data_IF_464290687403
#
_entry.id   IF_464290687403
#
_cell.length_a   1.000
_cell.length_b   1.000
_cell.length_c   1.000
_cell.angle_alpha   90.00
_cell.angle_beta   90.00
_cell.angle_gamma   90.00
#
_symmetry.space_group_name_H-M   'P 1'
#
loop_
_entity.id
_entity.type
_entity.pdbx_description
1 polymer ?
#
# COMPACT_ATOMS: atom_id res chain seq x y z
N UNK A 1 22.23 -16.78 -34.09
CA UNK A 1 22.13 -16.16 -33.50
C UNK A 1 21.11 -16.81 -32.62
N UNK A 2 20.53 -17.18 -32.00
CA UNK A 2 19.13 -17.97 -31.25
C UNK A 2 19.87 -19.09 -30.26
N UNK A 3 20.36 -20.02 -31.25
CA UNK A 3 20.64 -21.10 -29.84
C UNK A 3 22.06 -21.32 -29.29
N UNK A 4 23.12 -19.53 -29.56
CA UNK A 4 23.99 -19.91 -28.58
C UNK A 4 23.83 -19.10 -27.86
N UNK A 5 22.61 -17.95 -27.38
CA UNK A 5 22.05 -17.53 -26.31
C UNK A 5 21.54 -18.59 -25.08
N UNK A 6 20.91 -19.38 -25.63
CA UNK A 6 20.65 -20.86 -24.83
C UNK A 6 21.34 -21.57 -24.28
N UNK A 7 22.69 -21.51 -24.70
CA UNK A 7 24.05 -22.50 -24.62
C UNK A 7 24.58 -21.86 -22.91
N UNK A 8 24.51 -20.38 -23.58
CA UNK A 8 24.94 -19.19 -22.17
C UNK A 8 24.35 -19.24 -20.92
N UNK A 9 23.47 -19.32 -20.81
CA UNK A 9 22.23 -19.89 -19.77
C UNK A 9 21.95 -21.42 -19.11
N UNK A 10 22.43 -22.61 -19.93
CA UNK A 10 22.62 -23.22 -19.75
C UNK A 10 24.26 -23.64 -19.00
N UNK A 11 25.14 -23.11 -19.23
CA UNK A 11 26.21 -23.12 -18.79
C UNK A 11 26.57 -22.39 -17.22
N UNK A 12 25.66 -21.22 -17.18
CA UNK A 12 25.78 -20.29 -15.72
C UNK A 12 25.26 -21.50 -14.67
N UNK A 13 24.44 -22.63 -15.16
CA UNK A 13 23.91 -23.24 -13.82
C UNK A 13 24.63 -24.28 -12.97
N UNK A 14 25.74 -24.61 -14.28
CA UNK A 14 26.56 -25.78 -13.64
C UNK A 14 28.01 -25.38 -12.92
N UNK A 15 28.15 -24.22 -12.61
CA UNK A 15 29.14 -23.85 -11.33
C UNK A 15 28.97 -24.70 -10.04
N UNK A 16 29.47 -25.57 -9.65
CA UNK A 16 29.36 -26.40 -8.15
C UNK A 16 30.23 -25.15 -7.46
N UNK A 17 29.33 -24.31 -7.12
CA UNK A 17 30.10 -22.94 -5.83
C UNK A 17 30.14 -23.79 -4.52
N UNK A 18 30.69 -24.32 -4.56
CA UNK A 18 31.36 -24.86 -2.95
C UNK A 18 30.98 -23.14 -1.94
N UNK A 19 30.37 -22.72 -2.01
CA UNK A 19 30.18 -21.63 -0.40
C UNK A 19 29.58 -22.76 0.64
N UNK A 20 30.39 -22.91 1.56
CA UNK A 20 30.53 -23.40 2.86
C UNK A 20 29.43 -21.87 3.78
N UNK A 21 28.28 -21.73 2.90
CA UNK A 21 27.17 -21.03 3.99
C UNK A 21 26.02 -21.83 4.38
N UNK A 22 25.89 -21.28 5.57
CA UNK A 22 24.73 -22.13 6.17
C UNK A 22 23.39 -21.85 5.82
N UNK A 23 23.03 -22.89 5.14
CA UNK A 23 21.17 -22.55 4.14
C UNK A 23 20.62 -23.03 5.56
N UNK A 24 20.14 -22.11 5.88
CA UNK A 24 19.27 -22.46 7.41
C UNK A 24 17.72 -23.53 7.08
N UNK A 25 17.41 -24.18 7.83
CA UNK A 25 16.24 -24.79 7.49
C UNK A 25 14.78 -23.76 7.37
N UNK A 26 14.01 -23.71 6.49
CA UNK A 26 13.06 -23.06 5.88
C UNK A 26 11.94 -23.33 6.58
N UNK A 27 11.20 -22.84 7.42
CA UNK A 27 9.99 -23.19 7.39
C UNK A 27 8.89 -22.78 6.66
N UNK A 28 7.70 -22.94 6.04
CA UNK A 28 6.92 -22.44 5.23
C UNK A 28 6.57 -21.13 5.99
N UNK A 29 6.70 -20.09 4.43
CA UNK A 29 6.47 -18.99 5.15
C UNK A 29 7.89 -17.83 5.71
N UNK A 30 8.99 -18.66 5.61
CA UNK A 30 10.31 -17.68 6.20
C UNK A 30 11.06 -17.13 5.14
N UNK A 31 10.70 -17.58 3.78
CA UNK A 31 11.15 -17.54 2.79
C UNK A 31 11.57 -18.77 2.06
N UNK A 32 12.28 -18.56 0.88
CA UNK A 32 12.24 -19.79 -0.10
C UNK A 32 14.34 -20.24 0.51
N UNK A 33 14.55 -18.98 0.66
CA UNK A 33 16.26 -18.85 0.40
C UNK A 33 16.64 -18.11 1.83
N UNK A 34 17.77 -18.54 3.07
CA UNK A 34 18.05 -17.83 3.85
C UNK A 34 18.80 -17.89 3.78
N UNK A 35 19.92 -16.52 3.95
CA UNK A 35 21.92 -17.06 3.57
C UNK A 35 22.26 -15.67 4.74
N UNK A 36 23.63 -16.66 5.67
CA UNK A 36 23.96 -15.53 6.59
C UNK A 36 25.47 -15.87 5.99
N UNK A 37 26.63 -15.32 5.88
CA UNK A 37 28.06 -14.79 6.00
C UNK A 37 28.70 -15.40 7.27
N UNK A 38 29.17 -16.55 7.13
CA UNK A 38 29.97 -17.32 8.31
C UNK A 38 31.14 -15.85 9.13
N UNK A 39 31.35 -14.93 8.52
CA UNK A 39 31.42 -13.66 9.29
C UNK A 39 30.14 -12.71 10.15
N UNK A 40 29.08 -13.09 9.40
CA UNK A 40 28.01 -12.25 9.96
C UNK A 40 28.37 -10.72 9.09
N UNK A 41 28.59 -10.35 8.38
CA UNK A 41 28.68 -9.19 7.48
C UNK A 41 27.68 -9.05 6.47
N UNK A 42 27.08 -10.06 6.25
CA UNK A 42 25.75 -9.98 5.38
C UNK A 42 24.55 -10.98 5.17
N UNK A 43 23.23 -10.55 5.11
CA UNK A 43 22.22 -11.48 5.56
C UNK A 43 21.20 -11.52 4.02
N UNK A 44 21.15 -12.44 3.63
CA UNK A 44 20.10 -12.29 2.57
C UNK A 44 18.79 -13.10 2.39
N UNK A 45 17.77 -12.77 2.83
CA UNK A 45 16.61 -13.51 2.57
C UNK A 45 15.85 -13.43 1.14
N UNK A 46 15.58 -14.39 0.31
CA UNK A 46 14.95 -14.39 -0.61
C UNK A 46 13.32 -15.01 -0.33
N UNK A 47 12.10 -14.61 -0.81
CA UNK A 47 10.79 -15.09 -0.57
C UNK A 47 10.31 -14.32 -1.76
N UNK A 48 9.34 -16.06 -1.94
CA UNK A 48 8.41 -15.41 -3.30
C UNK A 48 6.79 -15.54 -2.81
N UNK A 49 6.15 -15.16 -3.54
CA UNK A 49 4.61 -14.33 -2.98
C UNK A 49 3.85 -14.51 -4.40
N UNK A 50 2.40 -14.77 -4.41
CA UNK A 50 1.63 -14.45 -5.43
C UNK A 50 -0.23 -14.57 -4.76
N UNK A 51 -0.91 -14.71 -5.21
CA UNK A 51 -2.19 -14.01 -5.30
C UNK A 51 -2.90 -14.73 -6.41
N UNK A 52 -4.16 -15.83 -6.40
CA UNK A 52 -4.87 -15.96 -7.73
C UNK A 52 -6.30 -15.31 -7.21
N UNK A 53 -7.00 -14.68 -7.86
CA UNK A 53 -8.65 -13.93 -7.70
C UNK A 53 -9.67 -14.79 -8.51
N UNK A 54 -10.56 -14.74 -8.45
CA UNK A 54 -11.82 -14.89 -8.80
C UNK A 54 -12.47 -13.55 -8.67
N UNK A 55 -13.27 -12.71 -9.40
CA UNK A 55 -14.03 -11.77 -9.66
C UNK A 55 -15.31 -11.82 -9.94
N UNK A 56 -16.33 -11.58 -9.71
CA UNK A 56 -17.77 -11.41 -9.78
C UNK A 56 -18.40 -10.03 -9.94
N UNK A 57 -19.04 -9.37 -11.07
CA UNK A 57 -19.43 -8.02 -11.26
C UNK A 57 -20.91 -8.00 -11.74
N UNK A 58 -21.88 -7.73 -10.99
CA UNK A 58 -23.26 -7.77 -11.26
C UNK A 58 -23.36 -5.72 -11.50
N UNK A 59 -23.64 -5.52 -12.80
CA UNK A 59 -24.23 -4.26 -12.79
C UNK A 59 -25.85 -4.02 -13.19
N UNK A 60 -26.11 -3.26 -12.37
CA UNK A 60 -27.38 -3.01 -12.32
C UNK A 60 -28.16 -2.06 -13.34
N UNK A 61 -27.68 -1.65 -13.98
CA UNK A 61 -28.10 -0.64 -14.66
C UNK A 61 -28.76 -1.64 -16.14
N UNK A 62 -27.64 -2.36 -16.70
CA UNK A 62 -28.28 -3.37 -17.84
C UNK A 62 -28.31 -4.82 -17.39
N UNK A 63 -28.49 -5.38 -15.74
CA UNK A 63 -28.30 -6.44 -15.20
C UNK A 63 -26.95 -7.27 -15.83
N UNK A 64 -26.05 -6.96 -16.28
CA UNK A 64 -25.37 -7.90 -16.74
C UNK A 64 -24.41 -8.18 -15.72
N UNK A 65 -23.68 -9.44 -15.94
CA UNK A 65 -22.72 -10.02 -15.23
C UNK A 65 -21.69 -10.35 -16.03
N UNK A 66 -20.53 -10.10 -15.27
CA UNK A 66 -18.90 -10.42 -15.93
C UNK A 66 -18.34 -10.35 -14.64
N UNK A 67 -17.29 -12.01 -15.06
CA UNK A 67 -16.62 -12.61 -13.91
C UNK A 67 -15.15 -12.59 -14.92
N UNK A 68 -14.43 -13.31 -13.87
CA UNK A 68 -12.63 -13.58 -14.69
C UNK A 68 -12.07 -13.93 -13.20
N UNK A 69 -11.37 -14.85 -13.84
CA UNK A 69 -9.97 -15.82 -12.96
C UNK A 69 -9.14 -15.07 -13.59
N UNK A 70 -7.56 -14.65 -12.26
CA UNK A 70 -6.33 -14.15 -12.79
C UNK A 70 -5.38 -14.44 -11.67
N UNK A 71 -4.06 -14.46 -12.10
CA UNK A 71 -3.05 -13.58 -10.95
C UNK A 71 -3.08 -12.47 -10.69
N UNK A 72 -3.76 -12.30 -9.59
CA UNK A 72 -3.99 -10.89 -8.71
C UNK A 72 -2.20 -9.97 -9.00
N UNK A 73 -1.49 -10.71 -8.36
CA UNK A 73 -0.01 -10.41 -7.65
C UNK A 73 1.15 -11.61 -8.13
N UNK A 74 1.90 -11.27 -8.74
CA UNK A 74 3.28 -12.47 -8.16
C UNK A 74 4.37 -11.89 -8.20
N UNK A 75 4.82 -11.69 -7.06
CA UNK A 75 6.18 -11.00 -6.67
C UNK A 75 7.19 -11.79 -6.30
N UNK A 76 9.08 -11.58 -6.56
CA UNK A 76 10.08 -11.71 -6.00
C UNK A 76 10.42 -10.88 -4.59
N UNK A 77 11.01 -10.93 -3.35
CA UNK A 77 11.06 -10.03 -2.48
C UNK A 77 12.38 -10.37 -1.96
N UNK A 78 13.67 -9.77 -1.84
CA UNK A 78 14.90 -9.79 -1.57
C UNK A 78 15.18 -8.98 -0.37
N UNK A 79 15.48 -9.40 0.94
CA UNK A 79 15.92 -8.59 1.89
C UNK A 79 16.87 -9.19 2.61
N UNK A 80 17.25 -8.16 3.62
CA UNK A 80 18.57 -8.69 4.44
C UNK A 80 19.30 -7.33 4.82
N UNK A 81 20.83 -7.46 5.32
CA UNK A 81 21.17 -6.72 5.39
C UNK A 81 23.00 -6.55 5.09
N UNK A 82 23.93 -5.68 4.70
CA UNK A 82 25.10 -5.52 3.94
C UNK A 82 25.66 -4.69 5.37
N UNK A 83 27.18 -5.17 4.73
CA UNK A 83 28.41 -4.99 5.91
C UNK A 83 28.01 -4.97 7.23
N UNK A 84 26.88 -4.57 8.07
CA UNK A 84 26.24 -4.19 9.29
C UNK A 84 24.89 -4.61 9.39
N UNK A 85 23.98 -4.78 10.45
CA UNK A 85 22.73 -5.30 10.80
C UNK A 85 21.99 -3.48 10.79
N UNK A 86 23.03 -2.68 10.57
CA UNK A 86 22.17 -1.21 11.03
C UNK A 86 22.02 -1.04 9.29
N UNK A 87 22.87 -1.53 7.97
CA UNK A 87 22.71 -1.07 6.50
C UNK A 87 21.79 -2.43 6.38
N UNK A 88 20.22 -2.48 6.62
CA UNK A 88 19.25 -2.91 5.82
C UNK A 88 19.03 -2.38 4.53
N UNK A 89 18.94 -3.65 3.27
CA UNK A 89 18.23 -3.32 2.30
C UNK A 89 16.77 -4.05 2.01
N UNK A 90 16.11 -3.65 0.97
CA UNK A 90 14.86 -4.35 0.56
C UNK A 90 14.40 -3.84 -0.90
N UNK A 91 14.25 -5.14 -1.59
CA UNK A 91 14.16 -5.15 -3.21
C UNK A 91 12.57 -5.99 -3.40
N UNK A 92 11.85 -5.39 -4.05
CA UNK A 92 10.78 -6.37 -4.16
C UNK A 92 10.23 -5.81 -6.13
N UNK A 93 9.94 -6.86 -6.87
CA UNK A 93 10.37 -7.15 -8.09
C UNK A 93 8.76 -7.29 -8.73
N UNK A 94 7.25 -6.98 -8.99
CA UNK A 94 6.34 -7.37 -9.25
C UNK A 94 6.16 -8.00 -11.19
N UNK A 95 6.58 -9.62 -10.91
CA UNK A 95 6.58 -10.37 -11.76
C UNK A 95 5.47 -10.32 -12.78
N UNK A 96 4.09 -10.12 -12.41
CA UNK A 96 3.27 -9.99 -13.43
C UNK A 96 3.08 -8.21 -14.03
N UNK A 97 3.25 -7.80 -13.44
CA UNK A 97 3.47 -5.91 -14.22
C UNK A 97 4.44 -5.71 -14.52
N UNK A 98 5.83 -6.82 -14.09
CA UNK A 98 7.26 -6.40 -14.73
C UNK A 98 7.38 -4.89 -14.80
N UNK A 99 7.53 -4.63 -13.11
CA UNK A 99 8.54 -3.27 -12.35
C UNK A 99 9.07 -4.00 -11.45
N UNK A 100 9.92 -2.76 -10.45
CA UNK A 100 10.43 -2.83 -9.45
C UNK A 100 9.60 -1.97 -8.60
N UNK A 101 8.81 -2.48 -7.60
CA UNK A 101 8.08 -1.92 -6.27
C UNK A 101 8.90 -1.12 -5.23
N UNK A 102 9.58 -1.96 -4.86
CA UNK A 102 10.82 -1.31 -3.83
C UNK A 102 12.30 -1.63 -4.22
N UNK A 103 13.03 -0.49 -3.82
CA UNK A 103 14.29 -0.81 -3.77
C UNK A 103 15.11 0.88 -3.13
N UNK A 104 15.31 -0.26 -2.10
CA UNK A 104 15.69 0.82 -1.01
C UNK A 104 16.53 0.27 0.03
N UNK A 105 17.47 1.40 0.84
CA UNK A 105 18.57 1.08 1.64
C UNK A 105 17.98 2.04 2.81
N UNK A 106 18.51 1.09 3.85
CA UNK A 106 17.64 1.65 5.25
C UNK A 106 19.12 1.65 6.04
N UNK A 107 19.56 3.02 6.55
CA UNK A 107 20.50 2.96 7.15
C UNK A 107 20.13 3.44 9.16
N UNK A 108 20.09 2.59 9.97
CA UNK A 108 20.05 3.12 11.18
C UNK A 108 21.66 3.57 11.86
N UNK A 109 21.49 4.90 12.10
CA UNK A 109 22.76 5.61 12.31
C UNK A 109 22.79 5.93 13.23
N UNK A 110 21.62 6.00 14.24
CA UNK A 110 22.16 6.17 15.74
C UNK A 110 20.63 5.85 16.65
N UNK A 111 20.46 4.82 16.78
CA UNK A 111 19.46 3.80 17.42
C UNK A 111 17.91 4.41 17.00
N UNK A 112 17.61 5.37 17.47
CA UNK A 112 15.77 5.80 16.94
C UNK A 112 15.85 6.40 15.87
N UNK A 113 17.02 6.99 14.95
CA UNK A 113 17.10 7.52 13.94
C UNK A 113 18.02 6.21 12.76
N UNK A 114 16.89 6.80 11.50
CA UNK A 114 16.75 5.83 10.71
C UNK A 114 16.61 6.53 9.38
N UNK A 115 17.61 6.59 8.16
CA UNK A 115 17.17 7.23 6.83
C UNK A 115 17.18 6.10 6.01
N UNK A 116 16.27 6.35 5.22
CA UNK A 116 15.67 4.97 3.70
C UNK A 116 16.31 6.39 2.68
N UNK A 117 16.94 5.41 1.43
CA UNK A 117 16.98 6.00 0.44
C UNK A 117 16.59 5.41 -0.64
N UNK A 118 15.94 5.52 -1.66
CA UNK A 118 15.78 4.86 -2.93
C UNK A 118 14.47 4.56 -3.13
N UNK A 119 13.41 3.93 -4.29
CA UNK A 119 12.24 3.89 -4.35
C UNK A 119 11.68 2.87 -3.22
N UNK A 120 10.75 3.39 -2.37
CA UNK A 120 9.56 3.08 -1.46
C UNK A 120 8.18 3.01 -1.25
N UNK A 121 7.12 2.83 -0.43
CA UNK A 121 5.96 3.54 -0.67
C UNK A 121 6.23 4.99 0.38
N UNK A 122 5.91 5.62 0.04
CA UNK A 122 5.48 7.10 0.90
C UNK A 122 4.50 6.54 2.28
N UNK A 123 4.73 7.40 3.36
CA UNK A 123 3.86 7.29 4.32
C UNK A 123 2.45 7.74 4.36
N UNK A 124 1.72 7.37 3.75
CA UNK A 124 0.26 7.81 3.46
C UNK A 124 -0.55 7.61 4.55
N UNK A 125 -1.47 6.95 4.09
CA UNK A 125 -3.07 6.58 4.73
C UNK A 125 -2.29 5.44 4.73
N UNK A 126 -2.95 4.80 6.29
CA UNK A 126 -2.92 3.27 6.96
C UNK A 126 -2.97 2.04 6.05
N UNK A 127 -4.36 2.14 5.29
CA UNK A 127 -4.58 0.90 4.59
C UNK A 127 -3.77 1.14 2.89
N UNK A 128 -3.23 1.84 2.87
CA UNK A 128 -1.39 1.59 2.27
C UNK A 128 -0.30 1.61 2.76
N UNK A 129 -0.32 1.49 4.25
CA UNK A 129 1.05 1.51 5.08
C UNK A 129 1.10 0.01 5.30
N UNK A 130 0.16 -0.41 4.96
CA UNK A 130 0.00 -2.29 5.13
C UNK A 130 -0.22 -2.74 3.88
N UNK A 131 0.71 -3.72 4.19
CA UNK A 131 1.13 -4.92 3.19
C UNK A 131 -0.20 -5.58 2.14
N UNK A 132 0.18 -5.29 0.89
CA UNK A 132 -1.18 -5.72 0.30
C UNK A 132 -1.59 -7.63 1.29
N UNK A 133 -0.76 -8.13 1.31
CA UNK A 133 -0.44 -9.30 1.95
C UNK A 133 -1.01 -9.80 3.14
N UNK A 134 -1.19 -8.49 4.51
CA UNK A 134 -1.65 -8.25 5.22
C UNK A 134 -3.03 -7.47 5.45
N UNK A 135 -4.02 -7.78 4.64
CA UNK A 135 -5.47 -6.80 4.15
C UNK A 135 -6.27 -8.00 4.88
N UNK A 136 -7.29 -7.41 5.77
CA UNK A 136 -8.21 -8.19 6.13
C UNK A 136 -9.42 -8.61 5.65
N UNK A 137 -9.47 -7.66 4.18
CA UNK A 137 -10.77 -8.33 3.12
C UNK A 137 -9.68 -8.22 1.94
N UNK A 138 -10.39 -8.47 0.83
CA UNK A 138 -9.83 -9.33 -0.40
C UNK A 138 -8.84 -7.63 -1.01
N UNK A 139 -9.35 -6.40 -1.12
CA UNK A 139 -8.30 -5.19 -1.74
C UNK A 139 -8.64 -3.88 -0.53
N UNK A 140 -7.83 -2.99 -0.84
CA UNK A 140 -8.04 -1.62 0.08
C UNK A 140 -8.98 -1.18 -0.38
N UNK A 141 -9.66 0.13 0.35
CA UNK A 141 -10.69 0.64 0.20
C UNK A 141 -10.92 1.26 -1.15
N UNK A 142 -11.89 2.37 -1.01
CA UNK A 142 -12.06 3.45 -2.27
C UNK A 142 -11.31 4.62 -1.72
N UNK A 143 -11.44 4.76 -0.71
CA UNK A 143 -10.09 6.35 -0.08
C UNK A 143 -9.08 5.43 -0.52
N UNK A 144 -8.17 4.26 -0.25
CA UNK A 144 -6.93 4.09 -0.59
C UNK A 144 -6.79 4.08 -2.16
N UNK A 145 -7.83 4.27 -3.41
CA UNK A 145 -7.80 3.98 -4.23
C UNK A 145 -7.70 5.41 -5.12
N UNK A 146 -8.84 6.10 -4.91
CA UNK A 146 -8.56 7.55 -5.11
C UNK A 146 -7.39 8.48 -4.48
N UNK A 147 -7.07 8.27 -3.16
CA UNK A 147 -6.68 9.06 -2.19
C UNK A 147 -5.00 9.25 -2.09
N UNK A 148 -4.68 7.94 -2.51
CA UNK A 148 -3.43 7.02 -1.75
C UNK A 148 -2.17 7.74 -2.13
N UNK A 149 -1.12 8.01 -1.46
CA UNK A 149 0.30 8.32 -2.18
C UNK A 149 0.84 6.60 -2.27
N UNK A 150 1.37 6.68 -2.82
CA UNK A 150 1.91 5.13 -3.56
C UNK A 150 3.39 5.11 -3.26
N UNK A 151 4.46 4.31 -3.63
CA UNK A 151 6.28 4.67 -4.10
C UNK A 151 6.09 5.92 -4.61
N UNK A 152 7.27 6.24 -4.02
CA UNK A 152 8.42 6.97 -4.98
C UNK A 152 9.67 6.27 -4.81
N UNK A 153 10.59 7.75 -5.46
CA UNK A 153 11.97 7.39 -5.25
C UNK A 153 12.56 8.92 -4.85
N UNK A 154 13.13 8.28 -3.15
CA UNK A 154 13.87 9.66 -2.60
C UNK A 154 14.14 9.29 -1.34
N UNK A 155 14.42 10.34 0.03
CA UNK A 155 14.62 10.33 1.68
C UNK A 155 13.38 9.91 1.87
N UNK A 156 13.57 9.20 3.20
CA UNK A 156 13.34 9.47 3.95
C UNK A 156 13.42 9.23 5.25
N UNK A 157 13.69 10.41 6.11
CA UNK A 157 13.94 10.40 8.02
C UNK A 157 12.84 10.05 8.40
N UNK A 158 13.47 8.65 9.62
CA UNK A 158 12.40 8.21 10.73
C UNK A 158 12.84 8.14 11.82
N UNK A 159 12.01 8.71 12.83
CA UNK A 159 12.81 8.95 14.49
C UNK A 159 11.55 8.34 15.03
N UNK A 160 11.54 7.91 16.13
CA UNK A 160 10.86 7.04 17.61
C UNK A 160 11.51 7.60 18.68
N UNK A 161 10.40 8.16 19.50
CA UNK A 161 10.56 8.13 21.21
C UNK A 161 9.63 7.21 21.66
N UNK A 162 10.19 7.26 23.31
CA UNK A 162 9.05 6.95 24.00
C UNK A 162 9.00 8.26 25.17
N UNK A 163 7.75 8.24 25.22
CA UNK A 163 7.17 9.33 25.96
C UNK A 163 7.00 8.31 27.52
N UNK A 164 7.29 8.76 28.78
CA UNK A 164 6.98 7.87 30.10
C UNK A 164 7.10 6.75 29.51
N UNK A 165 6.53 5.73 30.35
CA UNK A 165 6.70 4.34 30.06
C UNK A 165 6.19 3.28 28.69
N UNK A 166 4.98 4.13 28.17
CA UNK A 166 4.52 3.15 27.10
C UNK A 166 4.53 4.42 25.90
N UNK A 167 3.87 5.66 25.94
CA UNK A 167 4.09 6.48 25.04
C UNK A 167 4.59 6.58 24.04
N UNK A 168 4.25 5.76 22.86
CA UNK A 168 5.54 5.89 21.58
C UNK A 168 5.27 6.63 20.57
N UNK A 169 6.25 7.54 19.91
CA UNK A 169 6.02 8.54 19.08
C UNK A 169 6.65 8.30 18.20
N UNK A 170 6.21 7.89 16.73
CA UNK A 170 7.11 7.93 15.60
C UNK A 170 6.46 9.10 14.82
N UNK A 171 7.81 9.92 14.13
CA UNK A 171 8.01 10.54 13.10
C UNK A 171 8.58 10.59 11.77
N UNK A 172 7.81 10.54 10.75
CA UNK A 172 8.06 10.59 9.35
C UNK A 172 8.76 11.86 8.54
N UNK A 173 9.31 11.90 8.12
CA UNK A 173 9.43 12.49 7.06
C UNK A 173 10.19 12.36 5.64
N UNK A 174 10.07 13.01 4.67
CA UNK A 174 10.26 12.09 3.10
C UNK A 174 9.99 13.30 2.09
N UNK A 175 11.23 13.45 1.47
CA UNK A 175 11.30 14.55 0.25
C UNK A 175 11.64 13.01 -0.81
N UNK A 176 11.25 12.85 -1.61
CA UNK A 176 10.58 12.68 -3.26
C UNK A 176 10.15 13.38 -4.44
N UNK A 177 10.70 12.15 -6.09
CA UNK A 177 10.24 13.01 -6.48
C UNK A 177 9.02 13.11 -6.84
N UNK A 178 7.83 12.94 -6.57
CA UNK A 178 6.36 13.50 -6.96
C UNK A 178 5.76 12.38 -7.91
N UNK A 179 6.43 11.76 -8.81
CA UNK A 179 5.84 11.25 -9.91
C UNK A 179 5.45 10.12 -9.89
N UNK A 180 6.26 9.24 -8.71
CA UNK A 180 5.39 7.42 -8.39
C UNK A 180 6.73 7.00 -8.75
N UNK A 181 6.09 5.42 -9.16
CA UNK A 181 6.86 4.66 -9.46
C UNK A 181 7.46 4.56 -10.22
N UNK A 182 8.51 4.12 -10.49
CA UNK A 182 9.61 4.29 -11.50
C UNK A 182 9.71 5.03 -12.51
N UNK A 183 9.28 6.35 -12.52
CA UNK A 183 9.34 7.43 -13.38
C UNK A 183 11.06 7.85 -13.14
N UNK A 184 11.04 8.01 -14.48
CA UNK A 184 12.63 9.25 -15.10
C UNK A 184 12.49 10.55 -15.60
N UNK A 185 11.04 11.10 -15.50
CA UNK A 185 10.83 12.52 -15.47
C UNK A 185 10.48 12.89 -14.38
N UNK A 186 10.96 14.52 -14.51
CA UNK A 186 10.62 15.21 -13.39
C UNK A 186 9.34 16.10 -13.67
N UNK A 187 8.68 16.90 -12.76
CA UNK A 187 7.94 18.05 -13.22
C UNK A 187 8.90 19.39 -12.64
N UNK A 188 9.80 19.50 -12.25
CA UNK A 188 10.86 20.39 -11.75
C UNK A 188 10.31 20.95 -10.35
N UNK A 189 9.70 19.94 -9.79
CA UNK A 189 8.84 20.24 -8.25
C UNK A 189 9.32 18.59 -7.31
N UNK A 190 9.04 18.73 -6.00
CA UNK A 190 9.26 17.98 -5.04
C UNK A 190 8.22 17.38 -4.30
N UNK A 191 7.95 16.69 -4.05
CA UNK A 191 7.37 15.88 -2.80
C UNK A 191 7.51 15.63 -1.22
N UNK A 192 6.97 16.22 -0.62
CA UNK A 192 7.28 16.42 0.78
C UNK A 192 6.22 15.62 1.57
N UNK A 193 6.49 14.54 2.20
CA UNK A 193 5.31 13.88 3.15
C UNK A 193 5.84 13.99 4.56
N UNK A 194 5.54 14.26 5.52
CA UNK A 194 5.35 14.73 7.00
C UNK A 194 4.38 13.93 7.84
N UNK A 195 4.71 12.59 8.23
CA UNK A 195 3.64 11.55 9.45
C UNK A 195 4.00 11.54 10.48
N UNK A 196 3.10 12.04 11.80
CA UNK A 196 3.07 11.66 12.75
C UNK A 196 2.19 10.29 13.30
N UNK A 197 3.06 9.08 14.35
CA UNK A 197 2.02 8.10 14.83
C UNK A 197 2.26 8.47 16.63
N UNK A 198 0.58 8.41 16.62
CA UNK A 198 0.98 8.18 18.42
C UNK A 198 0.78 7.11 19.01
N UNK A 199 1.07 6.13 19.84
CA UNK A 199 0.82 5.44 20.42
C UNK A 199 0.54 5.11 22.02
N UNK A 200 -0.49 6.01 22.23
CA UNK A 200 -0.51 5.90 23.62
C UNK A 200 -0.36 4.56 24.53
N UNK A 201 -0.07 3.42 24.26
CA UNK A 201 -0.75 1.94 25.12
C UNK A 201 0.56 1.17 24.52
N UNK A 202 1.37 1.96 24.02
CA UNK A 202 2.86 1.58 23.35
C UNK A 202 3.10 0.56 22.23
N UNK A 203 3.88 -0.32 21.69
CA UNK A 203 3.65 -0.64 20.54
C UNK A 203 3.00 -1.83 20.38
N UNK A 204 2.04 -2.48 19.09
CA UNK A 204 1.44 -3.24 19.27
C UNK A 204 2.69 -4.68 18.91
N UNK A 205 2.15 -5.96 19.75
CA UNK A 205 2.69 -6.87 19.75
C UNK A 205 3.68 -7.67 18.16
N UNK A 206 4.38 -7.84 18.08
CA UNK A 206 5.39 -8.01 16.53
C UNK A 206 4.73 -7.13 15.34
N UNK A 207 4.88 -5.55 15.91
CA UNK A 207 4.95 -4.69 15.00
C UNK A 207 3.32 -4.73 13.88
N UNK A 208 2.13 -5.38 14.97
CA UNK A 208 0.90 -5.50 15.11
C UNK A 208 0.30 -4.16 14.26
N UNK A 209 1.12 -3.10 14.43
CA UNK A 209 0.40 -1.74 14.26
C UNK A 209 0.44 -1.64 12.58
N UNK A 210 1.34 -2.55 11.48
CA UNK A 210 0.94 -2.55 10.10
C UNK A 210 0.62 -4.06 9.46
N UNK A 211 -0.54 -4.38 10.35
CA UNK A 211 -1.60 -5.47 9.89
C UNK A 211 -2.72 -5.23 10.09
N UNK A 212 -4.16 -5.21 9.52
CA UNK A 212 -4.83 -4.85 9.49
C UNK A 212 -5.77 -6.16 10.84
N UNK A 213 -5.59 -7.06 10.48
CA UNK A 213 -6.54 -8.12 11.52
C UNK A 213 -5.45 -8.44 12.65
N UNK A 214 -6.04 -8.39 13.85
CA UNK A 214 -5.32 -8.70 15.19
C UNK A 214 -5.20 -10.56 14.98
N UNK A 215 -4.36 -10.56 14.40
CA UNK A 215 -3.55 -12.41 14.15
C UNK A 215 -3.04 -12.51 15.90
N UNK A 216 -2.58 -11.44 16.66
CA UNK A 216 -1.92 -11.73 17.54
C UNK A 216 -2.64 -11.86 18.81
N UNK A 217 -3.85 -11.15 18.94
CA UNK A 217 -5.01 -11.27 19.75
C UNK A 217 -4.55 -10.61 20.81
N UNK A 218 -3.99 -9.05 20.61
CA UNK A 218 -3.56 -8.14 21.63
C UNK A 218 -4.58 -8.34 23.25
N UNK A 219 -3.32 -8.65 24.09
CA UNK A 219 -4.61 -8.97 25.58
C UNK A 219 -4.71 -7.58 26.01
N UNK A 220 -4.09 -6.53 25.83
CA UNK A 220 -4.47 -5.24 26.04
C UNK A 220 -4.63 -4.35 24.67
N UNK A 221 -5.72 -3.19 25.27
CA UNK A 221 -5.88 -2.29 24.19
C UNK A 221 -4.67 -2.03 23.22
N UNK A 222 -4.58 -1.47 22.55
CA UNK A 222 -3.34 -1.16 21.40
C UNK A 222 -4.55 0.01 20.58
N UNK A 223 -3.87 0.97 20.18
CA UNK A 223 -4.19 2.25 19.80
C UNK A 223 -3.19 3.03 18.85
N UNK A 224 -3.19 3.08 17.91
CA UNK A 224 -2.54 4.29 17.14
C UNK A 224 -3.29 5.24 16.47
N UNK A 225 -2.88 6.47 16.55
CA UNK A 225 -3.09 7.69 16.00
C UNK A 225 -2.59 8.25 15.12
N UNK A 226 -2.93 8.83 13.75
CA UNK A 226 -1.73 9.20 12.94
C UNK A 226 -2.26 10.48 12.33
N UNK A 227 -1.37 11.34 11.62
CA UNK A 227 -1.60 12.41 10.72
C UNK A 227 -1.09 12.29 10.15
N UNK A 228 -1.01 12.51 8.65
CA UNK A 228 0.02 12.90 7.51
C UNK A 228 -0.62 13.88 7.06
N UNK A 229 0.62 14.80 6.36
CA UNK A 229 0.50 15.78 5.39
C UNK A 229 1.62 15.61 4.29
N UNK A 230 0.83 15.70 3.48
CA UNK A 230 1.40 15.36 2.17
C UNK A 230 1.61 17.30 0.85
N UNK A 231 2.24 17.30 -0.08
CA UNK A 231 2.47 18.33 -0.73
C UNK A 231 3.42 18.05 -1.53
N UNK A 232 2.59 18.11 -2.99
CA UNK A 232 3.26 17.37 -4.11
C UNK A 232 3.54 18.76 -5.38
N UNK A 233 4.43 19.37 -5.20
CA UNK A 233 4.65 20.59 -5.84
C UNK A 233 4.82 20.08 -7.55
N UNK A 234 3.82 21.02 -8.43
CA UNK A 234 3.86 20.90 -9.48
C UNK A 234 3.44 19.51 -10.55
N UNK A 235 2.42 18.87 -9.40
CA UNK A 235 2.36 17.49 -9.71
C UNK A 235 2.15 17.32 -11.11
N UNK A 236 2.43 15.87 -11.85
CA UNK A 236 2.21 15.71 -13.03
C UNK A 236 1.17 14.32 -13.01
N UNK A 237 0.44 14.20 -12.23
CA UNK A 237 -0.53 13.42 -12.32
C UNK A 237 -1.69 13.70 -11.34
N UNK A 238 -2.77 13.32 -12.39
CA UNK A 238 -4.18 13.77 -11.62
C UNK A 238 -4.52 13.20 -10.13
N UNK A 239 -3.74 12.27 -9.45
CA UNK A 239 -3.79 11.56 -8.27
C UNK A 239 -2.44 11.67 -7.29
N UNK A 240 -1.71 13.11 -8.01
CA UNK A 240 -0.38 13.01 -7.18
C UNK A 240 0.78 11.72 -7.87
N UNK A 241 1.23 11.28 -7.12
CA UNK A 241 1.98 9.68 -7.44
C UNK A 241 1.10 8.70 -8.53
N UNK A 242 -0.01 9.16 -8.80
CA UNK A 242 -0.94 8.20 -9.50
C UNK A 242 -1.81 8.75 -10.78
N UNK A 243 -2.84 8.27 -11.54
CA UNK A 243 -3.74 8.82 -12.26
C UNK A 243 -3.36 9.22 -13.53
N UNK A 244 -4.01 9.48 -14.25
CA UNK A 244 -3.48 10.35 -15.25
C UNK A 244 -2.53 11.39 -15.51
N UNK A 245 -2.12 11.70 -16.90
CA UNK A 245 -1.08 12.35 -16.62
C UNK A 245 -1.58 13.84 -17.16
N UNK A 246 -1.43 15.07 -16.27
CA UNK A 246 -1.88 16.05 -16.48
C UNK A 246 -0.91 16.57 -17.72
N UNK A 247 -1.87 17.76 -19.08
CA UNK A 247 -1.10 17.98 -20.52
C UNK A 247 -1.10 19.69 -20.07
N UNK A 248 -1.90 19.92 -19.24
CA UNK A 248 -1.89 21.30 -19.43
C UNK A 248 -1.06 21.87 -18.37
N UNK A 249 -1.54 22.92 -17.64
CA UNK A 249 -0.93 23.84 -16.39
C UNK A 249 -0.78 23.20 -15.05
N UNK A 250 0.36 22.35 -14.77
CA UNK A 250 0.25 21.84 -13.34
C UNK A 250 0.20 22.97 -12.14
N UNK A 251 -0.54 22.13 -11.19
CA UNK A 251 -0.80 22.43 -9.69
C UNK A 251 -0.20 21.97 -9.05
N UNK A 252 0.02 22.39 -7.56
CA UNK A 252 0.62 21.83 -6.72
C UNK A 252 -0.61 20.97 -5.83
N UNK A 253 -0.45 19.67 -5.05
CA UNK A 253 -1.48 19.16 -4.37
C UNK A 253 -1.00 19.09 -2.94
N UNK A 254 -2.16 19.56 -2.31
CA UNK A 254 -2.11 18.96 -1.04
C UNK A 254 -2.98 17.95 -0.17
N UNK A 255 -2.29 17.24 0.34
CA UNK A 255 -3.22 15.87 0.73
C UNK A 255 -3.08 15.38 2.09
N UNK A 256 -4.22 15.70 3.23
CA UNK A 256 -4.32 15.55 4.46
C UNK A 256 -4.86 14.30 4.84
N UNK A 257 -4.28 13.49 5.86
CA UNK A 257 -4.71 11.69 5.84
C UNK A 257 -4.71 11.62 7.60
N UNK A 258 -5.57 11.46 8.17
CA UNK A 258 -6.19 11.12 9.67
C UNK A 258 -6.70 9.79 9.87
N UNK A 259 -5.42 8.84 10.31
CA UNK A 259 -6.16 7.92 10.82
C UNK A 259 -6.09 7.38 12.66
N UNK A 260 -6.68 6.26 12.37
CA UNK A 260 -6.82 5.56 13.92
C UNK A 260 -6.72 4.09 13.79
N UNK A 261 -5.94 3.50 14.55
CA UNK A 261 -5.94 2.02 14.68
C UNK A 261 -5.94 1.36 15.84
N UNK A 262 -7.02 0.57 16.00
CA UNK A 262 -7.08 -0.17 17.39
C UNK A 262 -7.01 -1.90 17.52
N UNK A 263 -6.65 -2.34 18.35
CA UNK A 263 -6.75 -3.56 18.16
C UNK A 263 -6.66 -4.02 19.75
N UNK A 264 -7.62 -5.07 19.84
CA UNK A 264 -8.07 -5.53 21.52
C UNK A 264 -8.52 -7.25 21.54
N UNK A 265 -8.01 -8.09 21.70
CA UNK A 265 -8.56 -9.52 22.08
C UNK A 265 -9.10 -9.92 20.63
N UNK A 266 -8.70 -9.79 19.43
CA UNK A 266 -8.96 -10.54 18.09
C UNK A 266 -10.16 -9.31 17.43
N UNK A 267 -10.45 -8.29 18.37
CA UNK A 267 -11.39 -7.33 17.51
C UNK A 267 -10.11 -6.00 17.29
N UNK A 268 -10.15 -5.62 15.63
CA UNK A 268 -9.50 -4.97 15.06
C UNK A 268 -10.20 -4.16 14.31
N UNK A 269 -9.70 -2.43 14.48
CA UNK A 269 -10.57 -1.38 13.65
C UNK A 269 -9.92 -0.62 12.97
N UNK A 270 -9.52 -0.39 12.02
CA UNK A 270 -9.20 0.94 11.56
C UNK A 270 -9.84 2.06 10.87
N UNK A 271 -9.82 3.32 11.37
CA UNK A 271 -10.76 4.42 10.32
C UNK A 271 -9.18 5.84 9.63
N UNK A 272 -10.08 5.67 8.26
CA UNK A 272 -9.20 6.93 7.91
C UNK A 272 -10.00 7.89 7.33
N UNK A 273 -9.68 8.79 7.10
CA UNK A 273 -9.79 10.23 6.96
C UNK A 273 -9.09 10.66 5.70
N UNK A 274 -9.07 11.07 4.62
CA UNK A 274 -8.22 11.71 3.15
C UNK A 274 -8.70 13.13 2.67
N UNK A 275 -8.44 14.09 2.37
CA UNK A 275 -8.62 15.03 2.07
C UNK A 275 -7.50 15.93 0.70
N UNK A 276 -8.14 16.23 -0.12
CA UNK A 276 -7.11 16.50 -1.66
C UNK A 276 -7.37 17.90 -2.31
N UNK A 277 -6.68 18.47 -1.78
CA UNK A 277 -7.36 19.66 -2.83
C UNK A 277 -5.97 20.03 -3.53
N UNK A 278 -6.04 21.34 -4.83
CA UNK A 278 -5.11 22.16 -5.51
C UNK A 278 -4.79 23.37 -4.66
N UNK A 279 -3.89 23.73 -4.86
CA UNK A 279 -2.86 24.37 -3.91
C UNK A 279 -3.38 26.00 -4.60
N UNK A 280 -2.73 26.15 -5.98
CA UNK A 280 -1.94 27.18 -6.65
C UNK A 280 -3.23 26.72 -8.58
N UNK A 281 -4.55 27.28 -8.20
CA UNK A 281 -4.96 27.10 -9.24
C UNK A 281 -6.33 26.13 -8.93
N UNK A 282 -7.50 25.58 -10.20
CA UNK A 282 -8.47 25.02 -9.68
C UNK A 282 -8.02 23.71 -10.18
N UNK A 283 -9.09 22.63 -9.72
CA UNK A 283 -8.73 21.13 -9.59
C UNK A 283 -9.00 21.06 -11.10
N UNK A 284 -9.82 21.96 -11.73
CA UNK A 284 -10.04 21.05 -13.11
C UNK A 284 -8.91 22.05 -14.18
N UNK A 285 -8.40 21.40 -14.90
CA UNK A 285 -7.42 21.99 -16.08
C UNK A 285 -8.06 21.51 -17.34
N UNK A 286 -8.67 21.32 -17.89
CA UNK A 286 -9.21 21.82 -19.03
C UNK A 286 -10.94 21.22 -19.11
N UNK A 287 -11.56 21.89 -19.52
CA UNK A 287 -13.16 21.67 -19.59
C UNK A 287 -13.93 22.30 -20.44
N UNK A 288 -15.31 21.41 -21.32
CA UNK A 288 -15.84 22.52 -22.33
C UNK A 288 -16.94 23.13 -21.49
N UNK A 289 -17.52 24.80 -21.77
CA UNK A 289 -18.02 25.24 -21.16
C UNK A 289 -19.56 25.57 -22.53
N UNK A 290 -20.35 26.32 -21.20
CA UNK A 290 -21.19 26.38 -22.02
C UNK A 290 -21.44 27.59 -22.37
N UNK A 291 -22.64 28.18 -22.99
CA UNK A 291 -22.44 29.76 -23.75
C UNK A 291 -22.74 30.73 -22.44
N UNK A 292 -23.21 30.50 -21.59
CA UNK A 292 -23.54 31.10 -20.24
C UNK A 292 -22.24 30.80 -19.13
N UNK A 293 -21.00 30.15 -19.80
CA UNK A 293 -19.63 30.03 -19.01
C UNK A 293 -19.96 28.64 -18.03
N UNK A 294 -20.92 28.03 -17.95
CA UNK A 294 -20.66 26.96 -17.11
C UNK A 294 -20.48 25.30 -17.56
N UNK A 295 -19.49 24.81 -16.75
CA UNK A 295 -18.89 23.90 -16.86
C UNK A 295 -19.77 22.35 -17.55
N UNK A 296 -19.60 22.22 -18.99
CA UNK A 296 -20.69 20.74 -19.30
C UNK A 296 -19.96 19.84 -19.45
N UNK A 297 -18.64 19.84 -19.56
CA UNK A 297 -17.61 18.65 -19.25
C UNK A 297 -16.64 18.86 -18.87
N UNK A 298 -15.75 17.87 -18.15
CA UNK A 298 -14.40 18.21 -17.56
C UNK A 298 -13.88 16.91 -18.62
N UNK A 299 -12.61 17.24 -19.20
CA UNK A 299 -12.07 17.11 -19.80
C UNK A 299 -10.60 16.19 -19.47
N UNK A 300 -9.94 17.12 -18.25
CA UNK A 300 -8.73 17.04 -17.52
C UNK A 300 -8.59 17.76 -16.03
N UNK A 301 -8.46 17.11 -14.89
CA UNK A 301 -8.50 17.52 -13.89
C UNK A 301 -8.01 16.51 -12.65
N UNK A 302 -7.38 17.30 -11.96
CA UNK A 302 -7.16 16.69 -10.70
C UNK A 302 -8.09 15.80 -9.71
N UNK A 303 -7.76 14.50 -9.38
CA UNK A 303 -8.76 14.19 -8.11
C UNK A 303 -8.69 14.69 -6.47
N UNK A 304 -9.57 15.47 -6.47
CA UNK A 304 -10.02 16.31 -5.45
C UNK A 304 -11.05 16.05 -4.39
N UNK A 305 -11.14 16.46 -3.13
CA UNK A 305 -12.18 16.29 -2.37
C UNK A 305 -11.56 15.77 -1.41
N UNK A 306 -12.84 14.77 -0.62
CA UNK A 306 -12.41 14.33 0.67
C UNK A 306 -13.03 12.75 0.59
N UNK A 307 -12.82 11.59 1.66
CA UNK A 307 -13.15 10.24 1.53
C UNK A 307 -13.12 9.67 2.84
N UNK A 308 -14.16 9.13 3.25
CA UNK A 308 -13.93 8.81 4.90
C UNK A 308 -14.14 6.98 4.47
N UNK A 309 -13.21 6.32 5.29
CA UNK A 309 -13.25 4.55 5.49
C UNK A 309 -12.98 4.81 6.55
N UNK A 310 -14.19 3.01 7.20
CA UNK A 310 -13.79 2.80 8.34
C UNK A 310 -13.97 1.18 8.36
N UNK A 311 -13.23 0.35 8.53
CA UNK A 311 -12.91 -0.98 8.25
C UNK A 311 -13.13 -2.05 10.48
N UNK A 312 -13.78 -2.44 10.39
CA UNK A 312 -13.66 -3.44 11.81
C UNK A 312 -13.48 -4.87 11.36
N UNK A 313 -12.86 -5.69 11.77
CA UNK A 313 -13.11 -7.39 11.84
C UNK A 313 -13.01 -7.54 13.21
N UNK A 314 -13.29 -8.86 13.34
CA UNK A 314 -13.10 -10.08 14.65
C UNK A 314 -12.71 -11.20 14.16
N UNK A 315 -11.45 -11.96 14.91
CA UNK A 315 -10.78 -13.06 14.39
C UNK A 315 -11.24 -13.97 15.55
N UNK A 316 -11.86 -14.96 14.73
CA UNK A 316 -12.35 -16.24 15.87
C UNK A 316 -11.40 -17.18 16.17
N UNK A 317 -11.50 -17.55 17.16
CA UNK A 317 -10.77 -18.74 17.99
C UNK A 317 -9.77 -19.97 17.00
N UNK A 318 -11.28 -19.94 16.07
CA UNK A 318 -10.01 -21.13 14.85
C UNK A 318 -9.57 -20.31 14.00
N UNK A 319 -9.27 -18.86 13.79
CA UNK A 319 -8.60 -18.35 13.14
C UNK A 319 -9.00 -18.07 11.40
N UNK A 320 -11.13 -18.45 11.51
CA UNK A 320 -11.45 -17.27 10.91
C UNK A 320 -11.50 -16.17 11.12
N UNK A 321 -11.99 -14.88 10.17
CA UNK A 321 -12.70 -13.96 10.32
C UNK A 321 -13.38 -13.23 9.72
N UNK A 322 -14.19 -12.42 10.41
CA UNK A 322 -15.21 -11.68 9.45
C UNK A 322 -15.15 -10.14 9.46
N UNK A 323 -14.82 -9.53 8.56
CA UNK A 323 -14.57 -8.06 8.56
C UNK A 323 -15.68 -7.26 7.96
N UNK A 324 -16.20 -5.93 7.59
CA UNK A 324 -17.31 -4.92 7.41
C UNK A 324 -16.21 -3.94 7.14
N UNK A 325 -16.76 -2.98 6.13
CA UNK A 325 -16.14 -2.10 5.98
C UNK A 325 -17.04 -1.07 4.81
N UNK A 326 -17.03 0.01 5.41
CA UNK A 326 -17.64 1.25 4.45
C UNK A 326 -16.76 2.29 4.15
N UNK A 327 -17.16 2.83 2.98
CA UNK A 327 -15.99 3.68 2.41
C UNK A 327 -17.43 4.44 1.92
N UNK A 328 -16.89 6.01 2.28
CA UNK A 328 -16.99 7.11 1.70
C UNK A 328 -16.27 7.65 0.75
N UNK A 329 -16.67 8.24 -0.74
CA UNK A 329 -16.07 9.42 -1.40
C UNK A 329 -17.19 10.39 -2.03
N UNK A 330 -16.03 11.82 -1.50
CA UNK A 330 -16.83 12.90 -2.08
C UNK A 330 -16.01 13.57 -2.87
N UNK A 331 -15.75 13.58 -3.97
CA UNK A 331 -14.87 14.69 -4.57
C UNK A 331 -15.17 16.20 -4.90
N UNK A 332 -14.19 16.98 -5.11
CA UNK A 332 -15.04 18.49 -5.84
C UNK A 332 -16.13 18.64 -6.74
N UNK A 333 -16.92 19.00 -6.18
CA UNK A 333 -17.77 18.99 -6.97
C UNK A 333 -17.45 20.15 -8.79
N UNK A 334 -16.82 20.58 -8.73
CA UNK A 334 -16.43 21.29 -9.72
C UNK A 334 -15.62 20.63 -11.17
N UNK A 335 -14.93 19.24 -10.41
CA UNK A 335 -14.35 18.09 -11.12
C UNK A 335 -15.66 17.29 -11.85
N UNK A 336 -16.81 17.55 -11.78
CA UNK A 336 -17.85 16.82 -12.04
C UNK A 336 -18.17 15.14 -11.66
N UNK A 337 -17.16 14.93 -10.69
CA UNK A 337 -16.86 13.54 -10.51
C UNK A 337 -18.18 13.30 -9.45
N UNK A 338 -18.97 11.59 -9.19
CA UNK A 338 -19.79 11.54 -8.59
C UNK A 338 -19.41 11.00 -7.04
N UNK A 339 -20.12 11.26 -6.33
CA UNK A 339 -20.23 10.57 -4.56
C UNK A 339 -20.45 9.41 -4.74
N UNK A 340 -19.73 8.32 -4.45
CA UNK A 340 -19.20 7.19 -3.83
C UNK A 340 -19.29 6.71 -2.48
N UNK A 341 -20.53 5.54 -1.68
CA UNK A 341 -20.77 5.25 -1.16
C UNK A 341 -20.12 3.68 -1.68
N UNK A 342 -19.13 2.65 -0.93
CA UNK A 342 -19.48 1.49 -0.60
C UNK A 342 -19.39 0.47 0.43
N UNK A 343 -20.14 -0.52 0.67
CA UNK A 343 -20.26 -1.35 1.61
C UNK A 343 -19.57 -2.42 1.46
N UNK A 344 -18.73 -3.31 2.17
CA UNK A 344 -17.96 -4.79 1.91
C UNK A 344 -18.20 -5.07 3.40
N UNK A 345 -18.99 -6.60 2.89
CA UNK A 345 -18.49 -7.31 3.82
C UNK A 345 -17.53 -8.43 3.49
N UNK A 346 -16.51 -9.36 4.22
CA UNK A 346 -16.09 -10.32 3.88
C UNK A 346 -15.40 -11.34 5.13
N UNK A 347 -14.63 -12.43 4.89
CA UNK A 347 -13.96 -13.28 5.54
C UNK A 347 -12.78 -13.67 5.12
N UNK A 348 -11.81 -13.85 5.81
CA UNK A 348 -10.94 -14.45 5.77
C UNK A 348 -10.44 -15.57 6.72
N UNK A 349 -10.04 -16.57 6.30
CA UNK A 349 -9.38 -17.70 6.86
C UNK A 349 -7.75 -18.09 6.62
N UNK A 350 -7.25 -18.02 8.10
CA UNK A 350 -5.54 -17.94 8.06
C UNK A 350 -5.57 -19.37 8.04
N UNK A 351 -4.54 -19.79 7.20
CA UNK A 351 -3.79 -21.10 7.29
C UNK A 351 -2.82 -21.57 8.11
N UNK A 352 -2.07 -20.58 7.72
CA UNK A 352 -1.07 -20.16 8.14
C UNK A 352 -0.18 -18.77 8.09
N UNK A 353 -1.14 -17.88 8.90
CA UNK A 353 -1.26 -16.71 9.53
C UNK A 353 -1.26 -15.80 7.30
N UNK A 354 -0.61 -15.00 7.29
CA UNK A 354 -0.58 -13.85 6.18
C UNK A 354 0.33 -15.05 5.35
N UNK A 355 0.88 -15.69 5.35
CA UNK A 355 1.56 -16.84 3.93
C UNK A 355 0.51 -17.51 3.48
N UNK A 356 -0.30 -17.93 4.34
CA UNK A 356 -1.19 -18.81 3.41
C UNK A 356 -2.73 -18.75 4.03
N UNK A 357 -3.36 -18.12 3.10
CA UNK A 357 -4.76 -18.03 3.52
C UNK A 357 -5.91 -17.56 2.61
N UNK A 358 -7.06 -17.80 2.71
CA UNK A 358 -8.25 -17.95 1.76
C UNK A 358 -9.45 -16.45 2.15
N UNK A 359 -9.54 -15.38 1.11
CA UNK A 359 -9.96 -14.73 1.59
C UNK A 359 -11.21 -14.51 0.46
N UNK A 360 -12.98 -14.02 0.58
CA UNK A 360 -13.42 -13.57 0.18
C UNK A 360 -14.74 -12.40 0.59
N UNK A 361 -14.80 -11.62 -0.46
CA UNK A 361 -15.69 -10.56 0.02
C UNK A 361 -16.70 -10.42 -0.94
N UNK A 362 -17.87 -9.33 -0.76
CA UNK A 362 -19.24 -8.95 -1.22
C UNK A 362 -19.06 -7.47 -1.02
N UNK A 363 -19.37 -6.29 -2.30
CA UNK A 363 -18.99 -5.11 -2.10
C UNK A 363 -20.08 -4.53 -3.15
N UNK A 364 -21.01 -3.91 -2.53
CA UNK A 364 -22.13 -3.11 -3.20
C UNK A 364 -21.47 -1.26 -2.95
N UNK A 365 -21.79 -1.14 -4.53
CA UNK A 365 -21.17 -0.09 -4.25
C UNK A 365 -22.28 0.95 -5.23
N UNK A 366 -22.87 2.39 -4.69
CA UNK A 366 -23.61 2.91 -4.94
C UNK A 366 -23.13 4.35 -5.29
N UNK A 367 -23.22 4.97 -6.80
CA UNK A 367 -22.63 6.07 -6.93
C UNK A 367 -24.05 6.87 -7.53
N UNK A 368 -23.39 8.10 -7.26
CA UNK A 368 -24.74 9.39 -7.31
C UNK A 368 -24.53 9.60 -9.00
N UNK A 369 -26.34 9.56 -9.58
CA UNK A 369 -27.05 9.81 -10.68
C UNK A 369 -26.48 8.52 -11.41
N UNK A 370 -26.26 7.43 -10.67
CA UNK A 370 -26.04 5.69 -11.41
C UNK A 370 -26.34 4.34 -10.16
N UNK A 371 -27.12 3.68 -11.34
CA UNK A 371 -27.26 2.55 -10.51
C UNK A 371 -26.18 1.79 -9.73
N UNK A 372 -26.90 0.88 -8.84
CA UNK A 372 -25.78 0.03 -8.21
C UNK A 372 -24.60 -0.56 -8.89
N UNK A 373 -23.71 -1.26 -8.39
CA UNK A 373 -22.53 -2.34 -8.92
C UNK A 373 -22.73 -3.33 -7.74
N UNK A 374 -22.47 -4.38 -7.82
CA UNK A 374 -22.22 -5.24 -6.94
C UNK A 374 -21.26 -6.45 -6.99
N UNK A 375 -20.37 -6.37 -6.74
CA UNK A 375 -19.03 -7.13 -6.83
C UNK A 375 -18.66 -8.34 -5.84
N UNK A 376 -18.47 -9.50 -6.45
CA UNK A 376 -17.94 -10.65 -5.30
C UNK A 376 -16.39 -10.98 -5.62
N UNK A 377 -15.29 -11.31 -4.55
CA UNK A 377 -14.44 -11.73 -4.93
C UNK A 377 -14.12 -12.92 -3.92
N UNK A 378 -13.56 -13.91 -4.63
CA UNK A 378 -12.60 -14.62 -3.63
C UNK A 378 -11.22 -15.04 -4.26
N UNK A 379 -10.19 -14.95 -3.02
CA UNK A 379 -8.79 -14.85 -3.86
C UNK A 379 -7.79 -16.05 -2.63
N UNK A 380 -7.09 -16.25 -3.01
CA UNK A 380 -6.07 -17.07 -2.65
C UNK A 380 -5.12 -16.57 -1.92
N UNK A 381 -3.64 -16.41 -1.09
CA UNK A 381 -2.74 -15.56 -0.70
C UNK A 381 -1.29 -17.32 -0.72
N UNK A 382 -0.66 -16.92 -1.04
CA UNK A 382 0.85 -17.86 -1.16
C UNK A 382 1.91 -17.18 -1.10
N UNK A 383 2.87 -17.28 0.27
CA UNK A 383 3.61 -16.46 0.61
C UNK A 383 4.52 -17.10 1.49
N UNK A 384 6.21 -17.60 0.52
CA UNK A 384 7.32 -18.71 1.23
C UNK A 384 8.11 -17.77 2.25
#
# INVERSE_FOLDING_TARGET
>A
MKKSLFLIITTIFFFNINFSQDVTNNSFGKGLINVIAKDSSWKTKVAFRFQTRYEGNFDFRDSSYKDRAFVRRARIKGSGYAFSPKIKYKFEYDVHNGFVLDAVIKWNFTGNWTVWFGQTKLSGNIDRVFSSQKLQLVDRSLLNSKFTLDRDAGAQLRHHFTFGENFLVREIFSISQGEGLNQTVSSSGSDYTGRIELLPFGSFTKKGDYFAADLKREKTVKLMLSATYDYNENAMRSRGQKGSYINGDLSDLETLFLDAHLKYNGISFFGEYANRKTKNGSAVVDATYDIAGDIIAVNESYYTGSSLNLQMGYLLKNNWEIAARLTQVNPERITLNNDIKQYTLGFSRYVVGHNLKVQGDISLTEEASKKNKMMFRLQTEFNF
#
